data_IF_124589846374
#
_entry.id   IF_124589846374
#
_cell.length_a   1.000
_cell.length_b   1.000
_cell.length_c   1.000
_cell.angle_alpha   90.00
_cell.angle_beta   90.00
_cell.angle_gamma   90.00
#
_symmetry.space_group_name_H-M   'P 1'
#
loop_
_entity.id
_entity.type
_entity.pdbx_description
1 polymer ?
#
# COMPACT_ATOMS: atom_id res chain seq x y z
N UNK A 1 -28.00 32.13 56.07
CA UNK A 1 -28.19 32.47 54.57
C UNK A 1 -28.74 34.20 54.57
N UNK A 2 -27.62 34.18 54.15
CA UNK A 2 -26.97 34.43 52.83
C UNK A 2 -27.94 35.15 51.64
N UNK A 3 -27.76 36.26 51.98
CA UNK A 3 -26.94 37.56 50.65
C UNK A 3 -27.33 37.90 49.73
N UNK A 4 -27.95 38.49 48.94
CA UNK A 4 -27.61 39.29 48.32
C UNK A 4 -27.30 38.71 47.09
N UNK A 5 -27.41 39.92 45.56
CA UNK A 5 -28.17 41.15 45.29
C UNK A 5 -27.87 41.39 43.79
N UNK A 6 -29.04 42.07 43.77
CA UNK A 6 -28.75 43.04 42.05
C UNK A 6 -27.44 42.98 41.64
N UNK A 7 -28.00 43.01 40.51
CA UNK A 7 -27.93 43.92 39.41
C UNK A 7 -27.93 43.54 37.76
N UNK A 8 -28.86 44.05 36.99
CA UNK A 8 -28.95 44.17 35.47
C UNK A 8 -28.43 45.53 35.28
N UNK A 9 -26.99 44.71 34.56
CA UNK A 9 -26.47 45.41 33.65
C UNK A 9 -26.06 45.65 31.95
N UNK A 10 -26.82 46.00 31.41
CA UNK A 10 -26.67 46.01 29.64
C UNK A 10 -25.68 47.04 28.95
N UNK A 11 -24.58 45.88 28.74
CA UNK A 11 -23.96 46.61 27.81
C UNK A 11 -23.53 46.34 26.45
N UNK A 12 -23.91 46.60 25.72
CA UNK A 12 -23.25 46.42 24.04
C UNK A 12 -22.38 46.75 23.93
N UNK A 13 -21.33 45.53 23.59
CA UNK A 13 -20.26 45.79 22.31
C UNK A 13 -20.01 44.69 21.46
N UNK A 14 -20.51 45.11 20.12
CA UNK A 14 -19.91 44.08 19.21
C UNK A 14 -18.23 43.78 19.24
N UNK A 15 -17.91 42.81 18.81
CA UNK A 15 -18.06 42.07 17.28
C UNK A 15 -17.29 40.18 17.24
N UNK A 16 -17.74 39.83 17.07
CA UNK A 16 -16.98 38.12 16.31
C UNK A 16 -16.21 37.51 17.70
N UNK A 17 -16.98 36.41 17.74
CA UNK A 17 -16.47 35.15 18.32
C UNK A 17 -15.83 34.24 17.13
N UNK A 18 -14.75 34.42 16.85
CA UNK A 18 -13.46 33.10 16.69
C UNK A 18 -14.04 32.04 17.33
N UNK A 19 -14.37 30.69 16.92
CA UNK A 19 -14.86 29.51 17.29
C UNK A 19 -14.68 28.75 16.55
N UNK A 20 -14.74 28.83 15.05
CA UNK A 20 -14.47 27.34 14.18
C UNK A 20 -13.88 26.84 15.13
N UNK A 21 -14.01 25.62 15.65
CA UNK A 21 -13.84 24.32 15.69
C UNK A 21 -13.45 23.39 14.71
N UNK A 22 -12.39 23.90 13.87
CA UNK A 22 -11.77 22.97 12.56
C UNK A 22 -10.82 22.21 13.58
N UNK A 23 -11.98 20.52 13.29
CA UNK A 23 -10.84 19.57 12.98
C UNK A 23 -9.82 19.80 12.34
N UNK A 24 -8.49 20.12 12.93
CA UNK A 24 -7.42 20.14 11.68
C UNK A 24 -7.20 18.51 11.59
N UNK A 25 -7.66 18.38 9.62
CA UNK A 25 -7.45 16.98 9.58
C UNK A 25 -5.57 17.38 9.41
N UNK A 26 -5.39 16.08 10.66
CA UNK A 26 -3.63 15.83 10.86
C UNK A 26 -3.03 15.46 9.37
N UNK A 27 -2.42 16.08 8.80
CA UNK A 27 -1.59 15.47 7.59
C UNK A 27 -1.43 14.35 7.53
N UNK A 28 -1.50 13.29 7.43
CA UNK A 28 -0.75 11.80 7.26
C UNK A 28 0.14 11.71 6.76
N UNK A 29 1.13 11.59 7.15
CA UNK A 29 2.74 10.85 6.08
C UNK A 29 2.33 9.82 5.48
N UNK A 30 3.27 9.78 4.64
CA UNK A 30 3.18 8.96 3.32
C UNK A 30 3.25 6.98 3.46
N UNK A 31 3.75 7.38 5.52
CA UNK A 31 4.00 6.09 5.71
C UNK A 31 2.70 5.72 6.61
N UNK A 32 2.12 5.99 7.56
CA UNK A 32 0.94 6.51 8.37
C UNK A 32 -0.22 5.86 6.82
N UNK A 33 -0.07 6.46 5.73
CA UNK A 33 -1.05 5.80 4.76
C UNK A 33 -0.72 4.01 4.26
N UNK A 34 0.72 3.90 4.09
CA UNK A 34 0.73 2.62 3.78
C UNK A 34 0.78 1.74 4.63
N UNK A 35 0.67 1.99 5.98
CA UNK A 35 0.09 0.98 7.07
C UNK A 35 -0.92 1.20 7.41
N UNK A 36 -1.80 2.31 7.20
CA UNK A 36 -3.08 1.91 7.24
C UNK A 36 -3.83 0.85 6.07
N UNK A 37 -3.39 1.24 4.94
CA UNK A 37 -3.77 1.06 3.83
C UNK A 37 -3.32 -0.57 4.12
N UNK A 38 -2.55 -1.13 4.31
CA UNK A 38 -1.92 -2.36 5.03
C UNK A 38 -2.83 -3.25 6.19
N UNK A 39 -3.39 -2.15 7.23
CA UNK A 39 -3.40 -3.17 8.67
C UNK A 39 -5.07 -3.20 7.61
N UNK A 40 -6.03 -2.11 6.84
CA UNK A 40 -6.99 -2.35 6.62
C UNK A 40 -7.46 -3.64 5.51
N UNK A 41 -5.94 -4.24 5.32
CA UNK A 41 -6.43 -5.35 4.10
C UNK A 41 -7.52 -5.92 3.43
N UNK A 42 -8.66 -6.62 3.48
CA UNK A 42 -9.48 -6.86 2.26
C UNK A 42 -10.48 -5.74 2.27
N UNK A 43 -10.43 -5.02 3.44
CA UNK A 43 -11.64 -3.40 3.40
C UNK A 43 -10.42 -2.04 3.03
N UNK A 44 -9.53 -2.14 2.73
CA UNK A 44 -8.37 -1.41 2.35
C UNK A 44 -9.07 -0.38 1.20
N UNK A 45 -9.20 1.23 1.58
CA UNK A 45 -9.64 2.09 0.19
C UNK A 45 -8.01 2.15 0.22
N UNK A 46 -7.33 1.97 -1.34
CA UNK A 46 -6.91 2.26 -1.65
C UNK A 46 -6.73 3.92 -2.22
N UNK A 47 -7.90 4.48 -2.67
CA UNK A 47 -8.01 5.64 -2.97
C UNK A 47 -7.12 6.77 -2.50
N UNK A 48 -6.62 6.84 -1.16
CA UNK A 48 -5.60 7.53 -0.38
C UNK A 48 -4.59 7.67 -0.47
N UNK A 49 -3.86 6.43 -0.55
CA UNK A 49 -2.85 5.72 -0.95
C UNK A 49 -2.08 6.03 -2.85
N UNK A 50 -3.48 6.20 -3.52
CA UNK A 50 -2.94 6.34 -4.61
C UNK A 50 -3.17 7.86 -4.97
N UNK A 51 -3.34 8.90 -4.31
CA UNK A 51 -3.84 10.11 -4.12
C UNK A 51 -2.23 10.47 -3.58
N UNK A 52 -2.08 10.13 -2.42
CA UNK A 52 -0.58 10.04 -2.22
C UNK A 52 0.76 9.98 -3.09
N UNK A 53 0.69 9.28 -3.35
CA UNK A 53 1.88 9.21 -4.38
C UNK A 53 2.19 9.60 -5.56
N UNK A 54 3.56 10.19 -5.26
CA UNK A 54 4.19 10.72 -6.98
C UNK A 54 5.49 10.16 -7.57
N UNK A 55 5.51 10.48 -8.91
CA UNK A 55 6.81 10.17 -9.73
C UNK A 55 8.13 9.91 -8.40
N UNK A 56 8.05 11.08 -7.44
CA UNK A 56 9.38 11.37 -6.51
C UNK A 56 9.10 10.42 -5.36
N UNK A 57 7.90 10.10 -5.08
CA UNK A 57 7.71 8.95 -3.81
C UNK A 57 7.17 7.37 -3.54
N UNK A 58 6.48 6.99 -5.04
CA UNK A 58 6.46 6.33 -5.48
C UNK A 58 7.17 5.01 -4.91
N UNK A 59 8.30 5.76 -4.76
CA UNK A 59 9.82 4.04 -4.67
C UNK A 59 9.74 4.14 -2.85
N UNK A 60 9.39 5.34 -1.64
CA UNK A 60 9.26 5.51 -0.51
C UNK A 60 9.09 3.66 0.40
N UNK A 61 10.15 3.30 1.28
CA UNK A 61 10.23 2.23 1.53
C UNK A 61 9.72 2.59 3.42
N UNK A 62 9.00 2.22 3.91
CA UNK A 62 8.06 2.74 5.33
C UNK A 62 10.10 2.13 5.99
N UNK A 63 9.64 2.68 7.31
CA UNK A 63 10.71 2.60 8.51
C UNK A 63 11.48 1.62 8.80
N UNK A 64 10.52 0.35 8.77
CA UNK A 64 10.82 -0.57 9.84
C UNK A 64 10.66 -1.89 9.20
N UNK A 65 9.68 -1.80 8.17
CA UNK A 65 9.57 -3.30 7.18
C UNK A 65 10.01 -2.99 6.12
N UNK A 66 10.85 -2.09 5.78
CA UNK A 66 11.04 -1.02 4.01
C UNK A 66 9.76 -1.57 3.23
N UNK A 67 8.90 -1.74 3.55
CA UNK A 67 7.35 -2.00 2.36
C UNK A 67 7.83 -0.58 1.48
N UNK A 68 7.34 -1.21 0.24
CA UNK A 68 6.87 -0.02 -0.59
C UNK A 68 5.70 -0.60 -1.22
N UNK A 69 5.16 0.66 -1.65
CA UNK A 69 3.84 0.71 -2.37
C UNK A 69 3.38 -0.42 -3.11
N UNK A 70 4.02 -0.89 -3.88
CA UNK A 70 3.73 -2.28 -4.41
C UNK A 70 3.67 -3.32 -3.87
N UNK A 71 4.34 -3.74 -2.75
CA UNK A 71 4.06 -4.66 -1.99
C UNK A 71 3.20 -4.43 -0.81
N UNK A 72 2.45 -3.71 -0.48
CA UNK A 72 1.25 -3.40 -0.14
C UNK A 72 0.28 -3.84 -0.82
N UNK A 73 0.23 -3.07 -2.11
CA UNK A 73 -0.78 -3.47 -3.00
C UNK A 73 -0.94 -5.21 -3.64
N UNK A 74 0.22 -5.67 -3.33
CA UNK A 74 0.75 -6.93 -3.64
C UNK A 74 0.42 -7.99 -2.42
N UNK A 75 -0.15 -7.19 -1.40
CA UNK A 75 -0.22 -8.18 -0.27
C UNK A 75 -1.99 -7.84 -0.12
N UNK A 76 -2.51 -7.48 -0.43
CA UNK A 76 -3.72 -6.72 -0.64
C UNK A 76 -4.74 -7.45 -1.68
N UNK A 77 -5.25 -9.02 -0.53
CA UNK A 77 -6.11 -9.80 -1.89
C UNK A 77 -7.57 -9.43 -1.58
N UNK A 78 -8.25 -9.85 -3.19
CA UNK A 78 -9.48 -9.32 -2.97
C UNK A 78 -9.93 -7.81 -3.07
N UNK A 79 -8.96 -6.49 -3.06
CA UNK A 79 -9.34 -5.30 -2.85
C UNK A 79 -9.44 -5.14 -3.92
N UNK A 80 -10.60 -4.21 -4.57
CA UNK A 80 -11.04 -4.16 -6.19
C UNK A 80 -9.91 -2.59 -6.47
N UNK A 81 -9.94 -3.12 -7.73
CA UNK A 81 -8.84 -1.55 -8.68
C UNK A 81 -7.25 -1.93 -7.81
N UNK A 82 -6.79 -2.98 -7.40
CA UNK A 82 -5.49 -3.57 -7.43
C UNK A 82 -4.46 -3.43 -8.30
N UNK A 83 -4.77 -4.11 -9.20
CA UNK A 83 -4.84 -3.82 -11.33
C UNK A 83 -3.82 -2.55 -11.09
N UNK A 84 -5.16 -1.59 -11.57
CA UNK A 84 -4.89 -0.58 -11.62
C UNK A 84 -4.23 0.27 -11.54
N UNK A 85 -4.08 -0.30 -9.79
CA UNK A 85 -3.19 0.83 -8.70
C UNK A 85 -1.95 0.49 -8.95
N UNK A 86 -1.54 -1.10 -9.34
CA UNK A 86 -0.12 -1.42 -9.69
C UNK A 86 0.38 -0.55 -10.67
N UNK A 87 -0.51 -0.80 -11.85
CA UNK A 87 0.11 -0.23 -13.49
C UNK A 87 0.08 1.29 -13.43
N UNK A 88 -0.81 1.98 -12.35
CA UNK A 88 -0.49 3.43 -12.05
C UNK A 88 0.83 3.51 -11.23
N UNK A 89 0.86 2.88 -10.35
CA UNK A 89 2.39 3.08 -9.70
C UNK A 89 3.99 2.77 -10.39
N UNK A 90 3.54 1.68 -11.64
CA UNK A 90 4.81 1.43 -12.57
C UNK A 90 4.70 2.27 -13.29
N UNK A 91 3.77 3.55 -13.66
CA UNK A 91 3.63 4.57 -14.43
C UNK A 91 4.12 5.42 -13.78
N UNK A 92 4.24 5.66 -12.55
CA UNK A 92 5.06 6.68 -11.65
C UNK A 92 6.45 6.56 -11.61
N UNK A 93 7.08 5.40 -12.23
CA UNK A 93 7.95 4.78 -11.64
C UNK A 93 8.64 4.01 -10.59
N UNK A 94 7.47 3.35 -10.12
CA UNK A 94 7.45 2.07 -9.00
C UNK A 94 8.12 1.25 -9.69
N UNK A 95 9.28 0.87 -8.80
CA UNK A 95 10.56 -0.13 -8.90
C UNK A 95 10.07 -1.30 -8.15
N UNK A 96 9.56 -2.48 -8.99
CA UNK A 96 8.98 -3.63 -8.00
C UNK A 96 10.27 -4.80 -7.71
N UNK A 97 11.82 -4.36 -8.08
CA UNK A 97 13.26 -4.73 -7.57
C UNK A 97 13.37 -4.54 -6.13
N UNK A 98 12.67 -3.56 -5.71
CA UNK A 98 13.00 -3.25 -4.65
C UNK A 98 12.72 -4.52 -3.03
N UNK A 99 13.77 -4.86 -2.80
CA UNK A 99 12.89 -5.80 -1.27
C UNK A 99 12.83 -4.95 0.06
N UNK A 100 11.64 -5.53 0.83
CA UNK A 100 11.95 -5.48 2.00
C UNK A 100 12.92 -6.18 3.03
N UNK A 101 13.16 -6.51 4.28
CA UNK A 101 13.86 -6.60 5.28
C UNK A 101 13.80 -8.06 5.12
N UNK A 102 12.98 -9.30 4.93
CA UNK A 102 12.80 -10.52 4.52
C UNK A 102 13.71 -10.57 3.15
N UNK A 103 13.97 -9.54 2.53
CA UNK A 103 14.63 -9.95 0.99
C UNK A 103 13.56 -10.07 -0.66
N UNK A 104 12.23 -9.70 -0.10
CA UNK A 104 10.96 -9.99 -0.55
C UNK A 104 10.91 -9.09 -1.22
N UNK A 105 10.93 -9.20 -2.64
CA UNK A 105 9.81 -8.31 -3.67
C UNK A 105 8.47 -8.10 -3.72
N UNK A 106 8.06 -7.45 -4.22
CA UNK A 106 6.38 -7.74 -4.66
C UNK A 106 5.77 -8.90 -5.09
N UNK A 107 6.60 -9.54 -5.91
CA UNK A 107 6.34 -11.03 -6.57
C UNK A 107 6.31 -11.65 -5.48
N UNK A 108 7.46 -11.78 -4.20
CA UNK A 108 6.88 -12.68 -3.28
C UNK A 108 5.51 -12.49 -1.91
N UNK A 109 5.51 -11.18 -1.88
CA UNK A 109 4.09 -11.07 -1.14
C UNK A 109 2.93 -11.04 -1.56
N UNK A 110 3.00 -10.93 -3.49
CA UNK A 110 1.94 -11.49 -3.99
C UNK A 110 1.77 -12.94 -4.16
N UNK A 111 2.70 -13.75 -3.80
CA UNK A 111 2.53 -14.99 -3.60
C UNK A 111 2.89 -15.82 -2.22
N UNK A 112 2.86 -14.66 -1.07
CA UNK A 112 2.82 -15.22 0.01
C UNK A 112 0.95 -15.10 0.29
N UNK A 113 0.52 -14.30 -0.34
CA UNK A 113 -0.54 -13.70 0.27
C UNK A 113 -1.62 -13.69 -0.45
N UNK A 114 -1.64 -14.61 -1.65
CA UNK A 114 -2.01 -15.26 -3.15
C UNK A 114 -3.07 -14.60 -3.58
N UNK A 115 -2.60 -13.41 -4.00
CA UNK A 115 -3.19 -12.10 -4.77
C UNK A 115 -3.02 -12.20 -6.18
N UNK A 116 -3.80 -13.32 -6.61
CA UNK A 116 -3.69 -13.40 -8.36
C UNK A 116 -3.90 -12.30 -8.94
N UNK A 117 -4.50 -11.53 -8.49
CA UNK A 117 -4.87 -10.44 -9.69
C UNK A 117 -3.54 -9.79 -9.32
N UNK A 118 -2.43 -9.37 -8.57
CA UNK A 118 -1.25 -8.36 -7.83
C UNK A 118 -0.07 -9.25 -8.74
N UNK A 119 -0.20 -10.15 -8.76
CA UNK A 119 0.68 -11.78 -9.27
C UNK A 119 0.94 -11.30 -10.40
N UNK A 120 -0.74 -11.56 -11.47
CA UNK A 120 -0.56 -11.71 -13.05
C UNK A 120 0.12 -9.82 -13.56
N UNK A 121 -0.76 -9.00 -12.67
CA UNK A 121 -0.14 -7.47 -13.05
C UNK A 121 1.52 -6.97 -13.10
N UNK A 122 2.03 -7.50 -11.79
CA UNK A 122 3.62 -7.81 -11.53
C UNK A 122 3.96 -8.30 -12.74
N UNK A 123 3.94 -10.04 -12.51
CA UNK A 123 4.33 -11.03 -13.77
C UNK A 123 4.22 -10.37 -15.28
N UNK A 124 3.88 -10.19 -15.63
CA UNK A 124 3.61 -9.52 -16.94
C UNK A 124 5.06 -8.71 -17.51
N UNK A 125 5.23 -7.49 -16.39
CA UNK A 125 6.48 -6.29 -16.61
C UNK A 125 7.43 -7.12 -15.82
N UNK A 126 7.87 -7.79 -14.80
CA UNK A 126 8.51 -8.33 -14.12
C UNK A 126 8.82 -9.40 -14.15
N UNK A 127 8.46 -10.51 -15.13
CA UNK A 127 9.76 -11.62 -15.50
C UNK A 127 10.15 -12.15 -14.47
N UNK A 128 11.79 -10.57 -14.88
CA UNK A 128 12.93 -11.09 -14.32
C UNK A 128 13.18 -11.24 -12.89
N UNK A 129 12.14 -10.49 -12.12
CA UNK A 129 12.07 -10.89 -10.74
C UNK A 129 11.45 -12.29 -10.21
N UNK A 130 11.09 -13.22 -11.14
CA UNK A 130 10.23 -14.67 -10.67
C UNK A 130 11.63 -15.18 -10.44
N UNK A 131 12.57 -15.22 -10.73
CA UNK A 131 13.90 -15.81 -10.28
C UNK A 131 14.80 -15.10 -9.03
N UNK A 132 14.06 -14.07 -8.36
CA UNK A 132 14.95 -13.46 -7.78
C UNK A 132 14.84 -14.36 -6.26
N UNK A 133 16.02 -14.70 -5.28
CA UNK A 133 15.64 -15.43 -3.87
C UNK A 133 15.38 -14.28 -2.93
N UNK A 134 14.88 -14.38 -2.07
CA UNK A 134 14.63 -13.66 -0.57
C UNK A 134 15.82 -14.13 -0.10
N UNK A 135 15.81 -13.77 1.36
CA UNK A 135 16.98 -14.01 2.13
C UNK A 135 16.96 -15.83 2.42
N UNK A 136 15.61 -16.18 2.65
CA UNK A 136 15.82 -17.81 2.93
C UNK A 136 16.39 -18.42 1.75
N UNK A 137 16.30 -18.14 0.35
CA UNK A 137 16.52 -18.19 -0.51
C UNK A 137 15.69 -19.18 -1.50
N UNK A 138 14.38 -18.77 -1.37
CA UNK A 138 13.47 -19.10 -1.61
C UNK A 138 13.25 -18.08 -3.12
N UNK A 139 12.49 -18.27 -4.24
CA UNK A 139 11.68 -17.50 -4.94
C UNK A 139 10.29 -17.24 -5.23
N UNK A 140 9.63 -16.45 -5.65
CA UNK A 140 8.10 -15.86 -5.32
C UNK A 140 7.56 -17.46 -5.84
N UNK A 141 8.56 -18.38 -6.99
CA UNK A 141 7.12 -19.56 -7.57
C UNK A 141 7.56 -20.49 -6.31
N UNK A 142 8.56 -20.57 -5.40
CA UNK A 142 8.73 -21.88 -4.75
C UNK A 142 8.12 -20.99 -3.60
N UNK A 143 7.96 -20.09 -2.84
CA UNK A 143 7.34 -19.33 -2.05
C UNK A 143 5.87 -20.14 -1.97
N UNK A 144 4.86 -19.46 -3.21
CA UNK A 144 3.96 -19.54 -3.44
C UNK A 144 3.62 -21.18 -3.34
N UNK A 145 4.71 -22.13 -3.69
CA UNK A 145 4.37 -23.81 -3.83
C UNK A 145 3.98 -24.00 -2.05
N UNK A 146 4.99 -23.14 -1.77
CA UNK A 146 5.31 -23.46 0.21
C UNK A 146 3.93 -23.11 0.71
N UNK A 147 3.09 -21.89 0.29
CA UNK A 147 2.01 -21.71 0.51
C UNK A 147 0.88 -22.04 0.32
N UNK A 148 1.33 -23.14 -0.43
CA UNK A 148 -0.20 -23.74 -1.29
C UNK A 148 -1.00 -23.01 -2.15
N UNK A 149 -0.56 -21.71 -2.66
CA UNK A 149 -1.00 -20.93 -3.89
C UNK A 149 -0.26 -21.34 -4.90
N UNK A 150 -1.64 -22.88 -5.61
CA UNK A 150 -1.14 -23.38 -6.46
C UNK A 150 -1.00 -22.46 -8.03
N UNK A 151 -2.38 -21.77 -7.70
CA UNK A 151 -2.72 -20.64 -8.91
C UNK A 151 -1.78 -19.50 -9.07
N UNK A 152 -1.07 -19.28 -7.60
CA UNK A 152 0.14 -18.38 -8.12
C UNK A 152 1.38 -18.57 -8.81
N UNK A 153 1.23 -20.08 -8.16
CA UNK A 153 2.82 -20.65 -8.78
C UNK A 153 2.32 -21.01 -9.90
N UNK A 154 1.09 -21.27 -10.58
CA UNK A 154 0.49 -21.37 -12.46
C UNK A 154 0.92 -20.56 -13.43
N UNK A 155 0.28 -19.08 -12.48
CA UNK A 155 0.88 -17.80 -12.91
C UNK A 155 1.99 -17.43 -13.48
N UNK A 156 3.00 -17.49 -12.42
CA UNK A 156 4.12 -17.20 -12.30
C UNK A 156 4.61 -18.49 -13.38
N UNK A 157 4.51 -19.86 -13.35
CA UNK A 157 5.14 -20.38 -14.02
C UNK A 157 4.80 -20.28 -15.78
N UNK A 158 4.01 -19.74 -16.17
CA UNK A 158 3.28 -19.16 -17.52
C UNK A 158 3.72 -17.81 -17.60
N UNK A 159 3.81 -17.37 -17.00
CA UNK A 159 5.08 -15.78 -17.41
C UNK A 159 6.24 -16.34 -17.24
N UNK A 160 6.97 -16.97 -16.86
CA UNK A 160 8.32 -17.68 -17.09
C UNK A 160 8.22 -18.12 -18.43
N UNK A 161 7.45 -19.18 -18.48
CA UNK A 161 7.36 -20.19 -20.38
C UNK A 161 7.48 -19.34 -21.33
N UNK A 162 6.25 -18.14 -21.31
CA UNK A 162 5.90 -16.90 -22.47
C UNK A 162 7.32 -16.25 -22.63
N UNK A 163 7.96 -15.79 -21.56
CA UNK A 163 9.41 -14.91 -22.06
C UNK A 163 10.21 -16.08 -22.52
N UNK A 164 10.35 -17.00 -22.58
CA UNK A 164 11.31 -17.89 -23.39
C UNK A 164 10.55 -18.01 -24.76
N UNK A 165 9.32 -17.99 -25.37
CA UNK A 165 9.53 -18.39 -26.33
C UNK A 165 9.29 -17.09 -27.70
N UNK A 166 9.59 -15.78 -27.29
CA UNK A 166 9.99 -14.44 -27.47
C UNK A 166 11.73 -14.23 -28.24
N UNK A 167 12.27 -15.42 -27.34
CA UNK A 167 14.25 -15.26 -27.87
C UNK A 167 14.08 -16.34 -28.79
#
# INVERSE_FOLDING_TARGET
SGSANNNNNNNGTSTTGDDEGGEEKKTKSLEDILLDTWDAGTKADIGELMSALTKKNCNYQTVDDKWTALMILAGLQGVPGVPSAIRQVQSLGGNAAIVDRDGWTALHWAAFHGSADAAKELAKTQVKLLTVTDNEGMTPIELAKKEKNDTIAAIYEEALGESKKDK
#
